data_IF_782672793035
#
_entry.id   IF_782672793035
#
_cell.length_a   1.000
_cell.length_b   1.000
_cell.length_c   1.000
_cell.angle_alpha   90.00
_cell.angle_beta   90.00
_cell.angle_gamma   90.00
#
_symmetry.space_group_name_H-M   'P 1'
#
loop_
_entity.id
_entity.type
_entity.pdbx_description
1 polymer ?
#
# COMPACT_ATOMS: atom_id res chain seq x y z
N UNK A 1 -12.44 12.14 10.23
CA UNK A 1 -13.25 13.43 9.95
C UNK A 1 -14.59 13.17 9.29
N UNK A 2 -14.61 12.82 8.04
CA UNK A 2 -16.03 12.59 6.92
C UNK A 2 -16.54 11.56 7.67
N UNK A 3 -15.92 10.27 7.85
CA UNK A 3 -16.43 9.24 8.64
C UNK A 3 -17.62 9.25 10.13
N UNK A 4 -16.96 10.35 10.37
CA UNK A 4 -17.70 10.63 11.73
C UNK A 4 -19.06 11.37 11.89
N UNK A 5 -18.58 12.08 10.71
CA UNK A 5 -20.19 12.91 9.93
C UNK A 5 -21.01 11.71 9.80
N UNK A 6 -20.67 11.18 8.72
CA UNK A 6 -21.60 9.99 8.14
C UNK A 6 -22.35 9.35 9.67
N UNK A 7 -21.12 8.83 10.50
CA UNK A 7 -21.80 8.36 11.47
C UNK A 7 -22.61 8.83 12.57
N UNK A 8 -22.33 10.41 12.72
CA UNK A 8 -23.12 11.14 13.16
C UNK A 8 -24.57 11.24 12.54
N UNK A 9 -24.75 11.61 11.34
CA UNK A 9 -25.61 11.41 10.23
C UNK A 9 -26.72 10.41 10.16
N UNK A 10 -25.85 9.30 10.01
CA UNK A 10 -26.91 7.45 10.68
C UNK A 10 -27.35 7.61 11.83
N UNK A 11 -26.85 8.29 12.67
CA UNK A 11 -27.61 8.08 14.06
C UNK A 11 -28.51 9.72 13.97
N UNK A 12 -28.78 10.22 12.89
CA UNK A 12 -29.70 11.76 12.92
C UNK A 12 -30.88 11.55 11.78
N UNK A 13 -32.11 10.57 12.27
CA UNK A 13 -33.04 10.25 11.31
C UNK A 13 -33.60 10.84 11.03
N UNK A 14 -33.50 12.42 10.51
CA UNK A 14 -34.38 13.09 9.65
C UNK A 14 -33.18 14.14 8.72
N UNK A 15 -32.23 14.11 8.55
CA UNK A 15 -31.81 14.07 7.56
C UNK A 15 -30.68 13.59 6.91
N UNK A 16 -30.79 12.14 6.21
CA UNK A 16 -29.51 11.76 5.18
C UNK A 16 -29.30 12.74 4.13
N UNK A 17 -27.99 13.27 4.61
CA UNK A 17 -27.38 14.43 2.86
C UNK A 17 -26.62 13.58 2.69
N UNK A 18 -26.91 13.14 1.52
CA UNK A 18 -25.86 12.55 0.00
C UNK A 18 -24.59 13.07 0.04
N UNK A 19 -24.44 14.18 0.57
CA UNK A 19 -23.60 15.32 0.45
C UNK A 19 -22.21 14.61 1.17
N UNK A 20 -22.62 13.51 2.67
CA UNK A 20 -21.48 13.04 3.06
C UNK A 20 -20.95 11.40 2.92
N UNK A 21 -21.99 11.36 2.01
CA UNK A 21 -21.36 10.14 0.81
C UNK A 21 -20.46 9.99 0.05
N UNK A 22 -20.43 10.91 -0.42
CA UNK A 22 -19.76 11.81 -1.61
C UNK A 22 -18.64 12.35 -1.22
N UNK A 23 -18.52 13.21 0.09
CA UNK A 23 -17.30 13.47 0.53
C UNK A 23 -16.08 11.90 1.32
N UNK A 24 -16.95 10.92 1.13
CA UNK A 24 -16.14 9.99 1.23
C UNK A 24 -15.75 9.24 0.32
N UNK A 25 -16.61 8.94 -0.84
CA UNK A 25 -16.35 8.81 -2.22
C UNK A 25 -15.17 8.91 -3.11
N UNK A 26 -15.32 9.91 -2.74
CA UNK A 26 -14.23 10.75 -3.75
C UNK A 26 -12.74 10.56 -3.26
N UNK A 27 -12.34 10.80 -1.75
CA UNK A 27 -11.00 10.60 -1.23
C UNK A 27 -11.14 9.16 -1.78
N UNK A 28 -11.77 8.02 -1.62
CA UNK A 28 -11.59 6.57 -1.11
C UNK A 28 -11.00 6.17 -2.56
N UNK A 29 -12.03 6.99 -3.68
CA UNK A 29 -11.29 6.47 -5.22
C UNK A 29 -10.61 6.77 -5.71
N UNK A 30 -10.03 7.90 -5.20
CA UNK A 30 -8.94 8.57 -5.55
C UNK A 30 -7.47 7.87 -4.84
N UNK A 31 -7.93 7.34 -3.54
CA UNK A 31 -6.90 6.44 -3.26
C UNK A 31 -6.83 5.16 -3.76
N UNK A 32 -8.13 4.86 -4.02
CA UNK A 32 -7.91 3.39 -4.78
C UNK A 32 -7.06 3.31 -5.88
N UNK A 33 -7.15 4.47 -6.89
CA UNK A 33 -6.71 4.37 -8.36
C UNK A 33 -5.04 5.08 -7.83
N UNK A 34 -5.44 5.57 -6.86
CA UNK A 34 -3.49 5.67 -6.12
C UNK A 34 -2.58 4.25 -5.58
N UNK A 35 -3.45 3.64 -5.31
CA UNK A 35 -2.64 2.30 -4.80
C UNK A 35 -2.26 1.21 -6.27
N UNK A 36 -3.51 1.61 -7.09
CA UNK A 36 -3.26 0.12 -7.94
C UNK A 36 -2.35 1.03 -9.17
N UNK A 37 -2.03 1.86 -9.56
CA UNK A 37 -0.89 2.68 -9.91
C UNK A 37 0.08 2.40 -9.57
N UNK A 38 0.38 2.31 -8.07
CA UNK A 38 1.24 2.00 -7.20
C UNK A 38 1.89 0.62 -7.52
N UNK A 39 0.86 -0.74 -7.27
CA UNK A 39 1.38 -2.17 -7.26
C UNK A 39 1.28 -2.49 -8.43
N UNK A 40 0.51 -1.84 -9.54
CA UNK A 40 0.97 -2.15 -11.11
C UNK A 40 2.09 -2.15 -11.58
N UNK A 41 2.56 -0.44 -11.03
CA UNK A 41 4.10 -0.07 -11.47
C UNK A 41 5.44 -1.26 -11.05
N UNK A 42 4.87 -1.50 -9.66
CA UNK A 42 5.78 -3.01 -8.94
C UNK A 42 5.63 -4.06 -9.65
N UNK A 43 4.70 -4.38 -9.88
CA UNK A 43 4.20 -5.93 -10.76
C UNK A 43 5.34 -6.11 -11.98
N UNK A 44 5.10 -5.00 -12.73
CA UNK A 44 5.47 -4.95 -13.91
C UNK A 44 7.36 -4.69 -13.73
N UNK A 45 7.47 -4.24 -12.45
CA UNK A 45 8.83 -3.93 -12.17
C UNK A 45 9.82 -5.32 -11.82
N UNK A 46 9.50 -6.14 -11.13
CA UNK A 46 9.74 -7.55 -10.93
C UNK A 46 8.56 -8.48 -9.51
N UNK A 47 8.18 -9.66 -10.10
CA UNK A 47 7.30 -10.86 -9.11
C UNK A 47 7.90 -10.67 -7.27
N UNK A 48 9.74 -10.54 -7.10
CA UNK A 48 10.21 -10.28 -5.69
C UNK A 48 9.91 -8.97 -4.88
N UNK A 49 10.07 -8.17 -5.62
CA UNK A 49 9.67 -6.55 -5.41
C UNK A 49 8.30 -6.30 -5.17
N UNK A 50 7.62 -7.31 -5.66
CA UNK A 50 5.82 -7.45 -5.57
C UNK A 50 5.76 -7.97 -4.57
N UNK A 51 6.02 -9.22 -4.24
CA UNK A 51 6.32 -9.84 -2.75
C UNK A 51 6.67 -9.16 -1.70
N UNK A 52 7.73 -8.38 -1.54
CA UNK A 52 8.30 -7.64 -0.70
C UNK A 52 7.31 -6.55 -0.18
N UNK A 53 7.01 -6.16 -1.18
CA UNK A 53 5.95 -4.63 -1.28
C UNK A 53 4.52 -5.36 -0.20
N UNK A 54 3.80 -6.50 -0.94
CA UNK A 54 2.59 -7.22 0.11
C UNK A 54 3.18 -7.70 1.60
N UNK A 55 4.42 -7.88 1.75
CA UNK A 55 4.83 -7.79 3.06
C UNK A 55 5.13 -6.85 3.76
N UNK A 56 5.38 -5.55 3.35
CA UNK A 56 5.11 -4.67 4.09
C UNK A 56 3.74 -4.51 4.64
N UNK A 57 4.47 -4.06 6.22
CA UNK A 57 3.29 -3.98 7.02
C UNK A 57 1.81 -2.81 6.90
N UNK A 58 3.14 -1.38 6.54
CA UNK A 58 2.33 -0.32 6.08
C UNK A 58 1.29 -0.97 4.91
N UNK A 59 2.08 -0.83 3.71
CA UNK A 59 1.61 -1.48 2.47
C UNK A 59 -0.25 -1.81 2.50
N UNK A 60 0.25 -3.34 3.63
CA UNK A 60 -1.12 -3.91 3.67
C UNK A 60 -2.40 -2.76 4.34
N UNK A 61 -1.60 -2.43 5.51
CA UNK A 61 -2.50 -1.53 6.28
C UNK A 61 -2.93 -0.58 5.63
N UNK A 62 -2.44 0.22 4.47
CA UNK A 62 -2.88 1.10 3.39
C UNK A 62 -4.29 0.45 2.62
N UNK A 63 -3.90 -0.76 1.86
CA UNK A 63 -4.88 -1.55 1.35
C UNK A 63 -6.26 -1.68 1.76
N UNK A 64 -6.10 -2.29 2.92
CA UNK A 64 -7.04 -2.76 3.85
C UNK A 64 -7.82 -1.52 4.62
N UNK A 65 -7.33 -0.52 4.89
CA UNK A 65 -7.83 0.66 5.33
C UNK A 65 -8.94 1.25 3.93
N UNK A 66 -8.55 1.44 2.65
CA UNK A 66 -8.82 1.61 1.44
C UNK A 66 -10.43 0.95 1.30
N UNK A 67 -10.24 -0.71 1.32
CA UNK A 67 -11.13 -1.82 0.86
C UNK A 67 -11.99 -1.81 2.20
N UNK A 68 -11.82 -1.24 3.55
CA UNK A 68 -12.66 -1.25 4.49
C UNK A 68 -13.42 -0.31 4.10
N UNK A 69 -13.06 1.10 3.65
CA UNK A 69 -13.70 2.05 3.58
C UNK A 69 -14.70 2.20 2.48
N UNK A 70 -14.51 1.38 1.52
CA UNK A 70 -15.47 1.70 0.19
C UNK A 70 -16.35 0.70 0.46
N UNK A 71 -16.26 -0.57 1.22
CA UNK A 71 -17.13 -1.83 1.46
C UNK A 71 -18.00 -0.85 2.37
N UNK A 72 -17.46 -0.47 3.43
CA UNK A 72 -18.90 0.06 4.62
C UNK A 72 -19.43 1.27 4.12
N UNK A 73 -18.53 2.29 3.09
CA UNK A 73 -19.48 2.75 2.65
C UNK A 73 -20.95 2.17 1.58
N UNK A 74 -19.96 1.44 1.04
CA UNK A 74 -21.11 0.67 -0.22
C UNK A 74 -21.98 0.08 1.01
N UNK A 75 -22.29 -0.85 2.26
CA UNK A 75 -22.68 -1.51 2.84
C UNK A 75 -23.60 -0.70 3.69
N UNK A 76 -23.59 0.39 4.10
CA UNK A 76 -24.28 1.55 4.47
C UNK A 76 -25.47 2.42 3.59
N UNK A 77 -24.70 2.51 2.22
CA UNK A 77 -25.71 2.78 1.49
C UNK A 77 -26.96 1.58 0.79
N UNK A 78 -26.45 0.32 1.32
CA UNK A 78 -27.54 -0.63 0.90
C UNK A 78 -28.11 -1.00 1.80
N UNK A 79 -27.85 -0.91 3.09
CA UNK A 79 -29.37 -1.72 4.06
C UNK A 79 -29.88 -0.22 5.04
N UNK A 80 -29.31 0.72 4.71
CA UNK A 80 -29.85 1.75 5.55
C UNK A 80 -30.11 1.75 6.80
N UNK A 81 -30.88 2.02 7.64
CA UNK A 81 -31.38 2.29 9.45
C UNK A 81 -31.16 0.56 9.94
N UNK A 82 -31.23 0.20 9.47
CA UNK A 82 -31.43 -1.79 10.06
C UNK A 82 -29.86 -2.05 9.85
N UNK A 83 -28.98 -1.88 9.52
CA UNK A 83 -27.13 -1.71 9.61
C UNK A 83 -26.61 -1.63 10.96
N UNK A 84 -27.15 -3.17 11.78
CA UNK A 84 -26.13 -3.57 12.92
C UNK A 84 -24.84 -3.65 12.58
N UNK A 85 -23.76 -2.08 12.27
CA UNK A 85 -22.66 -1.98 10.93
C UNK A 85 -21.82 -0.88 12.20
N UNK A 86 -22.49 -0.96 13.67
CA UNK A 86 -21.24 0.18 14.36
C UNK A 86 -20.03 -0.46 14.39
N UNK A 87 -19.82 -1.57 14.64
CA UNK A 87 -18.28 -2.11 14.82
C UNK A 87 -17.45 -1.86 13.84
N UNK A 88 -18.17 -2.69 12.78
CA UNK A 88 -17.54 -1.89 11.37
C UNK A 88 -17.25 -0.68 10.91
N UNK A 89 -18.34 0.26 11.01
CA UNK A 89 -17.79 1.82 11.05
C UNK A 89 -16.23 1.99 12.01
N UNK A 90 -16.76 1.77 13.31
CA UNK A 90 -15.68 1.42 14.40
C UNK A 90 -14.14 1.54 13.96
N UNK A 91 -14.79 0.38 13.15
CA UNK A 91 -12.97 -0.72 12.29
C UNK A 91 -12.36 0.44 12.05
N UNK A 92 -12.97 0.81 10.73
CA UNK A 92 -12.97 1.48 9.62
C UNK A 92 -12.21 3.11 9.99
N UNK A 93 -12.67 3.65 10.90
CA UNK A 93 -12.17 4.88 11.54
C UNK A 93 -10.98 4.20 12.29
N UNK A 94 -10.83 3.53 12.83
CA UNK A 94 -9.39 3.31 13.42
C UNK A 94 -8.56 2.94 12.78
N UNK A 95 -8.88 1.71 11.13
CA UNK A 95 -7.38 1.66 10.25
C UNK A 95 -7.01 2.89 9.37
N UNK A 96 -8.33 4.37 9.59
CA UNK A 96 -8.20 5.52 8.89
C UNK A 96 -7.03 6.23 9.98
N UNK A 97 -7.09 5.97 10.93
CA UNK A 97 -6.57 6.60 11.67
C UNK A 97 -5.12 5.94 11.88
N UNK A 98 -4.77 4.83 11.54
CA UNK A 98 -3.67 3.91 11.49
C UNK A 98 -2.90 4.40 10.23
N UNK A 99 -3.66 4.95 9.08
CA UNK A 99 -3.07 5.31 8.00
C UNK A 99 -2.63 6.64 8.06
N UNK A 100 -3.40 7.72 8.77
CA UNK A 100 -2.29 8.97 9.28
C UNK A 100 -1.36 8.88 9.86
N UNK A 101 -1.36 7.73 10.71
CA UNK A 101 -0.27 7.28 11.61
C UNK A 101 1.14 7.02 10.17
N UNK A 102 0.76 6.14 9.40
CA UNK A 102 1.56 5.77 7.87
C UNK A 102 2.23 6.95 7.44
N UNK A 103 1.32 7.94 7.54
CA UNK A 103 1.79 8.95 6.75
C UNK A 103 2.52 9.91 7.39
N UNK A 104 2.06 10.26 8.86
CA UNK A 104 3.34 10.67 9.38
C UNK A 104 4.88 10.70 9.66
N UNK A 105 4.67 8.93 9.69
CA UNK A 105 6.38 8.43 8.92
C UNK A 105 6.74 9.22 8.37
N UNK A 106 6.17 9.73 7.28
CA UNK A 106 6.79 10.31 5.86
C UNK A 106 7.39 11.97 6.39
N UNK A 107 6.85 12.43 7.40
CA UNK A 107 6.81 13.86 7.54
C UNK A 107 7.74 14.35 7.90
N UNK A 108 7.70 13.57 9.65
CA UNK A 108 8.55 14.19 10.72
C UNK A 108 9.88 13.19 10.78
N UNK A 109 11.26 13.01 11.21
CA UNK A 109 12.09 12.20 11.50
C UNK A 109 11.94 11.82 13.07
N UNK A 110 11.16 12.59 13.91
CA UNK A 110 11.35 12.32 15.22
C UNK A 110 9.78 11.16 15.17
N UNK A 111 9.06 11.32 14.40
CA UNK A 111 7.70 11.05 14.79
C UNK A 111 7.97 9.47 13.86
N UNK A 112 8.41 9.68 12.96
CA UNK A 112 9.20 8.31 12.09
C UNK A 112 9.41 7.14 13.16
N UNK A 113 10.77 8.08 13.76
CA UNK A 113 11.80 7.34 14.94
C UNK A 113 10.45 6.32 15.73
N UNK A 114 10.24 7.41 16.11
CA UNK A 114 8.79 7.25 17.22
C UNK A 114 8.13 5.74 17.03
N UNK A 115 7.09 6.03 15.45
CA UNK A 115 6.45 5.17 15.11
C UNK A 115 7.15 3.84 14.73
N UNK A 116 8.19 3.93 14.23
CA UNK A 116 9.22 2.37 13.47
C UNK A 116 9.58 1.91 14.56
N UNK A 117 9.68 2.63 16.38
CA UNK A 117 10.14 2.17 17.60
C UNK A 117 9.06 1.59 18.15
N UNK A 118 7.99 1.84 18.38
CA UNK A 118 6.63 1.45 18.60
C UNK A 118 6.50 -0.01 17.61
N UNK A 119 6.80 0.01 16.74
CA UNK A 119 6.25 -1.27 15.92
C UNK A 119 7.42 -2.53 16.45
N UNK A 120 8.65 -2.41 16.17
CA UNK A 120 9.60 -2.91 16.73
C UNK A 120 9.68 -3.66 17.80
N UNK A 121 8.98 -2.32 19.05
CA UNK A 121 8.34 -2.93 20.40
C UNK A 121 7.22 -3.93 20.57
N UNK A 122 6.73 -3.96 19.68
CA UNK A 122 5.14 -4.26 19.24
C UNK A 122 5.60 -6.05 18.83
N UNK A 123 6.42 -5.84 18.11
CA UNK A 123 6.87 -7.29 17.51
C UNK A 123 8.01 -7.97 18.64
N UNK A 124 8.63 -7.39 19.74
CA UNK A 124 9.22 -7.81 20.81
C UNK A 124 8.17 -8.51 21.56
N UNK A 125 7.20 -7.75 22.12
CA UNK A 125 5.93 -7.98 23.20
C UNK A 125 5.40 -9.59 22.54
N UNK A 126 5.51 -9.64 21.37
CA UNK A 126 4.08 -10.68 20.99
C UNK A 126 4.45 -12.20 21.66
N UNK A 127 5.71 -12.66 22.45
CA UNK A 127 5.90 -13.25 23.00
C UNK A 127 5.28 -13.31 24.77
N UNK A 128 5.45 -12.15 24.99
CA UNK A 128 5.07 -11.67 25.99
C UNK A 128 3.50 -11.58 26.46
N UNK A 129 2.65 -10.99 25.37
CA UNK A 129 1.45 -11.35 25.47
C UNK A 129 0.66 -12.84 25.06
N UNK A 130 1.56 -13.87 24.51
CA UNK A 130 1.15 -15.18 24.14
C UNK A 130 1.65 -15.65 26.20
N UNK A 131 2.35 -15.42 26.88
CA UNK A 131 2.47 -15.65 28.54
C UNK A 131 0.77 -15.01 29.13
N UNK A 132 0.60 -13.85 28.86
CA UNK A 132 -0.26 -13.50 29.38
C UNK A 132 -1.61 -13.59 29.21
N UNK A 133 -1.48 -13.90 28.33
CA UNK A 133 -3.26 -14.65 27.93
C UNK A 133 -3.20 -16.49 28.32
N UNK A 134 -1.99 -16.85 28.39
CA UNK A 134 -2.09 -18.39 29.07
C UNK A 134 -2.33 -17.73 30.69
N UNK A 135 -1.84 -17.17 30.89
CA UNK A 135 -2.02 -16.62 32.33
C UNK A 135 -3.71 -16.07 32.41
N UNK A 136 -3.97 -15.28 31.47
CA UNK A 136 -5.47 -14.82 32.02
C UNK A 136 -6.55 -16.29 31.69
N UNK A 137 -6.25 -17.50 30.63
CA UNK A 137 -7.10 -18.36 30.80
C UNK A 137 -6.89 -19.01 31.62
N UNK A 138 -5.75 -19.34 32.69
CA UNK A 138 -5.60 -20.06 33.59
C UNK A 138 -6.55 -19.70 34.84
N UNK A 139 -6.17 -18.24 35.16
CA UNK A 139 -6.38 -17.84 36.38
C UNK A 139 -8.10 -17.41 35.94
N UNK A 140 -8.75 -17.50 34.69
CA UNK A 140 -9.93 -17.22 34.52
C UNK A 140 -10.70 -18.38 34.44
N UNK A 141 -10.36 -19.76 34.35
CA UNK A 141 -10.79 -20.88 34.16
C UNK A 141 -10.83 -21.35 35.83
N UNK A 142 -10.07 -21.00 36.48
CA UNK A 142 -9.84 -21.21 37.50
C UNK A 142 -10.91 -20.75 38.90
N UNK A 143 -10.58 -19.29 38.23
CA UNK A 143 -12.01 -18.38 39.41
C UNK A 143 -13.42 -18.69 38.91
N UNK A 144 -13.79 -18.68 37.54
CA UNK A 144 -15.27 -19.30 36.94
C UNK A 144 -15.19 -21.11 37.65
N UNK A 145 -14.61 -21.40 37.64
CA UNK A 145 -14.75 -22.71 38.38
C UNK A 145 -15.20 -22.80 39.77
N UNK A 146 -14.22 -22.09 40.22
CA UNK A 146 -14.36 -22.13 41.83
C UNK A 146 -15.41 -21.31 42.27
N UNK A 147 -16.04 -20.25 41.35
CA UNK A 147 -17.50 -19.32 41.72
C UNK A 147 -18.51 -20.38 41.41
N UNK A 148 -18.66 -20.99 40.04
CA UNK A 148 -19.74 -21.90 39.58
C UNK A 148 -19.54 -23.35 41.14
N UNK A 149 -18.75 -23.65 41.56
CA UNK A 149 -18.71 -24.93 42.83
C UNK A 149 -19.11 -24.50 43.89
N UNK A 150 -18.87 -23.31 44.13
CA UNK A 150 -19.39 -22.49 45.42
C UNK A 150 -21.02 -22.23 45.85
N UNK A 151 -21.81 -23.37 46.38
CA UNK A 151 -23.30 -22.94 46.47
C UNK A 151 -23.32 -21.63 47.40
N UNK A 152 -24.84 -21.10 46.55
CA UNK A 152 -25.20 -19.19 46.12
C UNK A 152 -24.18 -18.60 46.12
N UNK A 153 -23.11 -18.95 45.16
CA UNK A 153 -22.47 -17.44 44.27
C UNK A 153 -22.80 -17.65 42.88
N UNK A 154 -23.26 -18.41 42.26
CA UNK A 154 -24.35 -17.69 40.83
C UNK A 154 -25.87 -18.46 41.20
N UNK A 155 -26.25 -18.10 42.39
CA UNK A 155 -27.59 -18.45 42.97
C UNK A 155 -28.21 -16.60 42.61
N UNK A 156 -28.94 -16.97 41.03
CA UNK A 156 -29.74 -15.20 40.85
C UNK A 156 -30.57 -14.88 41.58
N UNK A 157 -30.38 -13.61 42.25
CA UNK A 157 -31.48 -12.64 42.67
C UNK A 157 -32.10 -12.14 41.71
N UNK A 158 -32.94 -13.00 41.15
CA UNK A 158 -33.59 -12.65 39.82
C UNK A 158 -34.84 -10.92 40.32
N UNK A 159 -34.97 -11.15 40.91
CA UNK A 159 -36.06 -10.34 41.38
C UNK A 159 -36.15 -9.06 41.54
N UNK A 160 -35.06 -8.48 41.32
CA UNK A 160 -34.79 -7.18 41.00
C UNK A 160 -33.86 -6.57 39.45
N UNK A 161 -34.98 -6.50 38.56
CA UNK A 161 -33.89 -6.02 37.16
C UNK A 161 -33.63 -4.72 37.03
N UNK A 162 -33.93 -3.95 38.44
CA UNK A 162 -33.57 -1.98 38.39
C UNK A 162 -32.24 -1.90 39.10
N UNK A 163 -31.85 -2.86 39.70
CA UNK A 163 -30.14 -2.64 40.62
C UNK A 163 -29.21 -3.78 39.84
N UNK A 164 -29.18 -4.18 38.52
CA UNK A 164 -28.17 -4.44 37.96
C UNK A 164 -26.81 -3.35 37.69
N UNK A 165 -26.64 -2.88 39.03
CA UNK A 165 -25.26 -2.47 38.87
C UNK A 165 -23.95 -3.83 38.57
N UNK A 166 -23.53 -3.63 37.65
CA UNK A 166 -23.32 -4.60 36.95
C UNK A 166 -22.01 -5.19 37.79
N UNK A 167 -21.92 -6.15 38.73
CA UNK A 167 -21.36 -7.25 39.73
C UNK A 167 -20.03 -7.93 38.95
N UNK A 168 -19.01 -7.27 39.04
CA UNK A 168 -18.40 -8.55 38.47
C UNK A 168 -18.25 -10.02 38.48
N UNK A 169 -19.29 -10.43 39.96
CA UNK A 169 -19.56 -11.50 40.18
C UNK A 169 -20.06 -12.28 38.40
N UNK A 170 -21.29 -11.68 38.31
CA UNK A 170 -21.84 -11.38 36.93
C UNK A 170 -21.20 -11.90 35.52
N UNK A 171 -20.50 -11.55 35.71
CA UNK A 171 -19.05 -11.61 34.32
C UNK A 171 -18.82 -13.39 34.98
N UNK A 172 -18.28 -13.65 35.84
CA UNK A 172 -17.71 -15.15 36.27
C UNK A 172 -19.20 -16.28 36.24
N UNK A 173 -20.36 -15.71 36.61
CA UNK A 173 -21.57 -17.24 36.28
C UNK A 173 -22.03 -16.61 34.97
N UNK A 174 -21.83 -15.52 33.81
CA UNK A 174 -22.39 -15.83 32.95
C UNK A 174 -21.77 -17.02 31.84
N UNK A 175 -22.86 -17.47 30.99
CA UNK A 175 -22.47 -18.70 30.44
C UNK A 175 -21.54 -18.48 28.95
N UNK A 176 -20.90 -17.12 28.72
CA UNK A 176 -20.03 -16.94 28.42
C UNK A 176 -18.87 -16.88 28.64
N UNK A 177 -17.79 -17.70 28.62
CA UNK A 177 -16.24 -17.51 29.18
C UNK A 177 -15.40 -16.17 29.08
N UNK A 178 -15.92 -15.95 27.64
CA UNK A 178 -15.30 -14.75 27.54
C UNK A 178 -15.44 -13.54 28.70
N UNK A 179 -16.75 -13.03 29.11
CA UNK A 179 -16.69 -12.30 30.04
C UNK A 179 -15.82 -12.88 31.16
N UNK A 180 -15.77 -14.02 31.87
CA UNK A 180 -14.85 -14.22 32.72
C UNK A 180 -12.73 -13.75 32.24
N UNK A 181 -12.77 -13.81 31.37
CA UNK A 181 -11.41 -14.04 30.52
C UNK A 181 -11.57 -12.01 30.95
N UNK A 182 -12.15 -11.35 30.54
CA UNK A 182 -12.27 -10.58 30.34
C UNK A 182 -12.15 -9.64 31.43
N UNK A 183 -12.70 -9.89 32.63
CA UNK A 183 -12.83 -9.36 33.94
C UNK A 183 -11.08 -9.89 34.32
N UNK A 184 -10.67 -11.36 33.94
CA UNK A 184 -9.23 -11.34 34.55
C UNK A 184 -8.46 -10.32 33.92
N UNK A 185 -8.48 -10.05 32.93
CA UNK A 185 -7.97 -8.60 31.90
C UNK A 185 -7.95 -7.49 32.68
N UNK A 186 -9.49 -7.10 33.12
CA UNK A 186 -9.27 -5.59 33.73
C UNK A 186 -8.40 -5.33 35.03
N UNK A 187 -8.83 -6.74 35.99
CA UNK A 187 -7.65 -7.07 36.75
C UNK A 187 -6.18 -6.85 36.34
N UNK A 188 -6.01 -7.60 35.23
CA UNK A 188 -4.41 -7.17 34.90
C UNK A 188 -4.16 -5.74 34.74
N UNK A 189 -4.84 -4.90 34.28
CA UNK A 189 -4.99 -3.66 34.11
C UNK A 189 -4.91 -2.94 35.40
N UNK A 190 -5.44 -3.04 36.25
CA UNK A 190 -5.38 -2.57 37.77
C UNK A 190 -6.75 -2.26 37.91
N UNK A 191 -7.95 -2.53 37.00
CA UNK A 191 -9.31 -2.42 37.61
C UNK A 191 -9.79 -3.13 38.37
N UNK A 192 -9.48 -3.20 39.83
CA UNK A 192 -9.74 -4.02 41.11
C UNK A 192 -11.08 -2.79 42.06
N UNK A 193 -12.02 -4.06 42.10
CA UNK A 193 -12.97 -3.78 43.30
C UNK A 193 -12.42 -4.71 43.98
N UNK A 194 -11.67 -4.79 45.65
CA UNK A 194 -11.70 -5.83 46.52
C UNK A 194 -13.03 -6.44 46.83
N UNK A 195 -14.23 -5.43 46.64
CA UNK A 195 -15.59 -6.19 47.29
C UNK A 195 -15.58 -7.62 46.57
N UNK A 196 -15.48 -7.27 45.33
CA UNK A 196 -16.24 -9.06 44.08
C UNK A 196 -15.26 -9.79 44.87
N UNK A 197 -14.08 -9.99 45.32
CA UNK A 197 -13.06 -11.07 45.74
C UNK A 197 -13.24 -11.79 47.09
N UNK A 198 -14.25 -10.85 48.11
CA UNK A 198 -14.25 -11.36 49.60
C UNK A 198 -15.24 -12.88 49.72
N UNK A 199 -15.43 -13.13 48.74
CA UNK A 199 -16.70 -14.15 48.82
C UNK A 199 -15.99 -15.32 49.92
N UNK A 200 -14.76 -16.00 49.17
CA UNK A 200 -14.15 -17.06 49.90
C UNK A 200 -12.80 -16.69 50.56
N UNK A 201 -12.16 -17.01 51.21
CA UNK A 201 -10.48 -16.89 51.51
C UNK A 201 -10.00 -17.38 50.32
N UNK A 202 -10.18 -18.77 49.76
CA UNK A 202 -9.44 -19.47 48.85
C UNK A 202 -9.73 -18.31 47.49
N UNK A 203 -10.55 -17.77 46.94
CA UNK A 203 -10.63 -16.94 45.84
C UNK A 203 -9.84 -15.65 46.20
N UNK A 204 -10.20 -15.30 47.22
CA UNK A 204 -9.41 -14.30 47.86
C UNK A 204 -7.83 -14.47 47.77
N UNK A 205 -7.14 -15.64 48.50
CA UNK A 205 -5.85 -16.06 48.48
C UNK A 205 -5.30 -15.87 46.96
N UNK A 206 -6.20 -16.48 46.22
CA UNK A 206 -5.86 -17.25 44.58
C UNK A 206 -5.73 -15.88 43.95
N UNK A 207 -6.96 -14.80 44.11
CA UNK A 207 -6.65 -13.28 43.46
C UNK A 207 -5.35 -12.40 44.55
N UNK A 208 -4.80 -12.54 45.48
CA UNK A 208 -4.36 -11.98 45.96
C UNK A 208 -2.49 -12.41 45.10
N UNK A 209 -2.50 -13.93 44.96
CA UNK A 209 -1.57 -14.75 43.98
C UNK A 209 -1.27 -14.38 42.55
N UNK A 210 -2.81 -14.25 42.10
CA UNK A 210 -2.64 -13.82 40.87
C UNK A 210 -2.28 -11.80 40.79
N UNK A 211 -2.59 -11.31 41.17
CA UNK A 211 -1.76 -9.62 41.62
C UNK A 211 -0.65 -9.58 41.89
N UNK A 212 -0.29 -10.51 42.69
CA UNK A 212 1.87 -11.00 42.80
C UNK A 212 2.37 -11.08 41.55
N UNK A 213 1.69 -11.92 40.66
CA UNK A 213 2.10 -12.38 39.56
C UNK A 213 1.65 -11.87 38.37
N UNK A 214 0.61 -11.30 37.89
CA UNK A 214 0.53 -10.47 37.16
C UNK A 214 1.00 -9.29 36.73
N UNK A 215 0.38 -8.97 37.83
CA UNK A 215 0.59 -7.28 38.11
C UNK A 215 2.11 -6.80 38.48
N UNK A 216 2.60 -7.33 39.32
CA UNK A 216 4.01 -6.98 40.12
C UNK A 216 5.11 -7.91 39.32
N UNK A 217 4.76 -9.10 38.69
CA UNK A 217 5.85 -10.09 37.92
C UNK A 217 5.92 -9.46 36.41
N UNK A 218 4.95 -9.89 36.07
CA UNK A 218 4.82 -9.76 34.69
C UNK A 218 4.69 -8.17 34.22
N UNK A 219 3.81 -7.51 34.72
CA UNK A 219 4.39 -5.89 33.83
C UNK A 219 5.57 -5.66 34.16
N UNK A 220 6.10 -6.22 35.50
CA UNK A 220 8.10 -5.64 35.33
C UNK A 220 8.67 -5.60 34.27
N UNK A 221 8.50 -7.34 34.11
CA UNK A 221 9.10 -7.90 32.92
C UNK A 221 8.64 -7.07 31.79
N UNK A 222 7.34 -6.80 31.66
CA UNK A 222 6.93 -6.24 30.34
C UNK A 222 7.91 -4.97 30.22
N UNK A 223 7.80 -3.94 31.28
CA UNK A 223 8.59 -2.37 31.07
C UNK A 223 9.81 -3.09 30.58
N UNK A 224 10.97 -4.20 30.95
CA UNK A 224 12.05 -4.31 30.95
C UNK A 224 12.31 -4.56 29.40
N UNK A 225 10.99 -5.36 29.11
CA UNK A 225 11.25 -5.64 27.34
C UNK A 225 10.84 -4.82 26.78
N UNK A 226 10.04 -3.75 27.12
CA UNK A 226 9.80 -2.00 26.29
C UNK A 226 11.19 -1.62 26.10
N UNK A 227 11.73 -1.27 28.04
CA UNK A 227 12.91 -0.62 27.84
C UNK A 227 14.16 -1.16 26.60
N UNK A 228 14.37 -2.06 26.86
CA UNK A 228 15.47 -2.51 25.93
C UNK A 228 15.16 -2.84 24.38
N UNK A 229 14.25 -2.86 24.33
CA UNK A 229 13.06 -3.00 22.48
C UNK A 229 13.37 -1.62 22.01
N UNK A 230 12.63 -0.54 23.19
CA UNK A 230 13.13 0.90 22.43
C UNK A 230 14.43 1.48 22.30
N UNK A 231 15.51 1.44 23.62
CA UNK A 231 17.50 1.74 23.04
C UNK A 231 17.68 1.17 21.96
N UNK A 232 16.84 -0.69 21.78
CA UNK A 232 17.50 -0.87 20.60
C UNK A 232 16.86 -0.38 19.28
N UNK A 233 15.45 -0.13 19.28
CA UNK A 233 15.06 0.41 17.94
C UNK A 233 15.36 2.14 17.67
N UNK A 234 15.85 2.94 18.59
CA UNK A 234 16.57 4.31 18.44
C UNK A 234 17.93 4.01 17.45
N UNK A 235 18.76 3.06 18.23
CA UNK A 235 19.91 2.76 17.42
C UNK A 235 19.56 2.28 15.52
N UNK A 236 18.98 1.98 15.55
CA UNK A 236 17.99 1.14 14.06
C UNK A 236 17.27 2.26 13.48
N UNK A 237 16.43 2.69 14.04
CA UNK A 237 15.68 4.18 13.34
C UNK A 237 16.24 4.84 12.62
N UNK A 238 17.33 5.27 12.95
CA UNK A 238 18.01 6.63 12.18
C UNK A 238 18.24 5.44 10.47
N UNK A 239 18.94 4.31 10.49
CA UNK A 239 18.82 3.77 9.25
C UNK A 239 17.61 3.54 8.47
N UNK A 240 16.57 2.97 9.03
CA UNK A 240 15.40 2.66 8.42
C UNK A 240 14.36 4.19 8.29
N UNK A 241 14.42 5.59 8.67
CA UNK A 241 14.14 6.58 8.16
C UNK A 241 15.04 6.86 7.09
N UNK A 242 16.25 6.52 6.66
CA UNK A 242 16.74 6.87 5.40
C UNK A 242 16.28 6.28 4.05
N UNK A 243 15.96 5.09 4.52
CA UNK A 243 15.21 4.19 3.58
C UNK A 243 13.99 3.92 3.16
N UNK A 244 13.54 4.45 4.55
CA UNK A 244 11.18 4.78 4.08
C UNK A 244 11.48 6.21 2.92
N UNK A 245 12.32 7.37 3.40
CA UNK A 245 12.61 8.48 2.56
C UNK A 245 13.00 8.01 1.03
N UNK A 246 13.91 6.89 1.13
CA UNK A 246 14.61 6.68 -0.70
C UNK A 246 13.24 6.22 -1.23
N UNK A 247 12.46 5.17 -0.42
CA UNK A 247 11.30 4.45 -1.06
C UNK A 247 10.34 5.32 -1.12
N UNK A 248 9.86 6.21 -0.85
CA UNK A 248 9.09 7.47 -1.33
C UNK A 248 9.58 7.96 -2.01
N UNK A 249 10.68 8.42 -2.35
CA UNK A 249 11.12 9.22 -3.85
C UNK A 249 11.22 7.75 -5.22
N UNK A 250 11.42 6.82 -4.96
CA UNK A 250 11.45 5.58 -5.88
C UNK A 250 10.35 5.46 -6.10
N UNK A 251 8.93 5.75 -5.14
CA UNK A 251 7.63 5.26 -5.53
C UNK A 251 7.07 6.31 -6.10
N UNK A 252 7.68 7.63 -5.95
CA UNK A 252 7.08 8.71 -6.19
C UNK A 252 7.77 9.09 -8.14
N UNK A 253 8.86 9.02 -8.46
CA UNK A 253 9.98 8.28 -9.44
C UNK A 253 8.99 7.48 -10.42
N UNK A 254 8.69 6.42 -9.94
CA UNK A 254 8.31 5.21 -10.78
C UNK A 254 7.06 5.39 -11.07
N UNK A 255 5.97 6.27 -10.29
CA UNK A 255 4.75 6.77 -11.18
C UNK A 255 4.69 7.15 -12.01
N UNK A 256 5.80 8.16 -11.94
CA UNK A 256 6.08 9.75 -12.42
C UNK A 256 6.63 9.08 -14.20
N UNK A 257 7.44 7.94 -13.91
CA UNK A 257 7.83 7.18 -15.84
C UNK A 257 6.74 6.81 -15.77
N UNK A 258 5.79 6.18 -14.76
CA UNK A 258 4.92 5.07 -15.57
C UNK A 258 3.81 6.07 -16.29
N UNK A 259 3.32 7.39 -15.78
CA UNK A 259 2.29 8.23 -16.14
C UNK A 259 2.79 9.01 -17.79
N UNK A 260 4.40 9.44 -17.54
CA UNK A 260 5.36 10.45 -18.62
C UNK A 260 6.11 9.62 -18.97
N UNK A 261 6.36 8.43 -19.91
CA UNK A 261 6.98 8.06 -20.84
C UNK A 261 7.61 9.09 -21.50
N UNK A 262 8.61 9.63 -21.38
CA UNK A 262 9.66 10.33 -21.90
C UNK A 262 10.11 9.85 -23.25
N UNK A 263 10.21 10.46 -24.62
CA UNK A 263 10.72 9.80 -25.32
C UNK A 263 12.11 10.34 -25.69
N UNK A 264 12.38 9.96 -24.79
CA UNK A 264 14.30 10.19 -25.15
C UNK A 264 15.46 8.81 -25.68
N UNK A 265 14.57 8.31 -27.05
CA UNK A 265 14.96 7.34 -27.51
C UNK A 265 15.81 7.95 -28.79
N UNK A 266 15.82 9.35 -29.26
CA UNK A 266 16.34 10.02 -30.17
C UNK A 266 18.32 9.21 -30.83
N UNK A 267 18.82 8.46 -29.55
CA UNK A 267 20.79 8.94 -30.00
C UNK A 267 21.16 7.44 -29.62
N UNK A 268 20.68 6.37 -29.45
CA UNK A 268 21.46 4.98 -29.30
C UNK A 268 21.39 4.18 -30.28
N UNK A 269 22.21 4.46 -31.43
CA UNK A 269 22.42 3.69 -32.21
C UNK A 269 23.47 2.54 -32.27
N UNK A 270 22.72 1.22 -31.96
CA UNK A 270 23.34 0.40 -31.06
C UNK A 270 23.07 -1.53 -31.94
N UNK A 271 23.60 -2.22 -32.44
CA UNK A 271 22.88 -3.19 -33.27
C UNK A 271 22.00 -4.07 -32.82
N UNK A 272 22.18 -4.21 -31.37
CA UNK A 272 21.75 -5.21 -30.67
C UNK A 272 20.28 -5.24 -29.98
N UNK A 273 19.00 -4.91 -31.18
CA UNK A 273 18.17 -4.05 -30.89
C UNK A 273 16.73 -5.48 -30.56
N UNK A 274 16.98 -6.68 -31.02
CA UNK A 274 15.84 -7.47 -31.09
C UNK A 274 15.71 -7.99 -29.29
N UNK A 275 16.35 -8.02 -28.98
CA UNK A 275 15.86 -9.23 -28.16
C UNK A 275 15.02 -7.79 -26.48
N UNK A 276 15.59 -6.08 -26.58
CA UNK A 276 14.82 -5.43 -26.28
C UNK A 276 13.32 -5.28 -26.81
N UNK A 277 12.97 -5.39 -28.03
CA UNK A 277 12.03 -5.22 -28.70
C UNK A 277 11.14 -5.96 -28.74
N UNK A 278 11.49 -7.28 -27.61
CA UNK A 278 9.94 -8.18 -27.35
C UNK A 278 9.60 -7.38 -25.77
N UNK A 279 10.73 -7.30 -24.89
CA UNK A 279 10.27 -6.57 -23.46
C UNK A 279 9.40 -5.33 -23.57
N UNK A 280 9.89 -4.49 -25.07
CA UNK A 280 9.16 -3.63 -24.70
C UNK A 280 7.78 -3.63 -25.62
N UNK A 281 7.33 -4.60 -25.86
CA UNK A 281 6.03 -5.15 -26.89
C UNK A 281 5.13 -5.62 -25.90
N UNK A 282 5.96 -6.31 -24.55
CA UNK A 282 5.19 -7.18 -23.45
C UNK A 282 4.79 -5.77 -22.82
N UNK A 283 5.89 -4.90 -22.35
CA UNK A 283 5.89 -3.51 -21.49
C UNK A 283 4.39 -2.89 -22.02
N UNK A 284 4.41 -2.59 -23.55
CA UNK A 284 3.59 -1.73 -23.18
C UNK A 284 2.25 -2.65 -23.80
N UNK A 285 1.74 -3.87 -24.19
CA UNK A 285 0.69 -4.15 -23.67
C UNK A 285 0.21 -4.65 -21.96
N UNK A 286 0.91 -4.42 -21.57
CA UNK A 286 0.30 -4.32 -19.21
C UNK A 286 0.06 -3.09 -19.53
N UNK A 287 1.27 -1.86 -20.06
CA UNK A 287 0.83 -0.61 -20.34
C UNK A 287 -1.26 -0.67 -20.73
N UNK A 288 -1.07 -0.89 -21.60
CA UNK A 288 -2.47 -1.14 -22.42
C UNK A 288 -3.73 -1.50 -21.37
N UNK A 289 -3.29 -2.91 -21.28
CA UNK A 289 -4.08 -3.28 -19.92
C UNK A 289 -4.72 -2.46 -18.55
N UNK A 290 -4.19 -1.79 -18.50
CA UNK A 290 -3.71 -1.20 -17.02
C UNK A 290 -4.22 -0.01 -17.24
N UNK A 291 -4.59 0.48 -18.42
CA UNK A 291 -5.01 2.04 -18.94
C UNK A 291 -6.33 1.54 -18.81
N UNK A 292 -6.88 0.36 -19.11
CA UNK A 292 -8.19 0.24 -19.44
C UNK A 292 -8.64 -0.09 -17.60
N UNK A 293 -8.06 -0.90 -17.30
CA UNK A 293 -8.40 -1.13 -15.34
C UNK A 293 -8.34 0.24 -14.99
N UNK A 294 -7.23 1.08 -15.19
CA UNK A 294 -7.99 2.79 -14.18
C UNK A 294 -9.11 3.29 -15.01
N UNK A 295 -9.24 3.30 -16.33
CA UNK A 295 -10.11 3.40 -16.51
C UNK A 295 -11.94 2.90 -16.28
N UNK A 296 -11.68 1.48 -16.33
CA UNK A 296 -12.94 1.27 -15.71
C UNK A 296 -13.39 1.04 -14.53
N UNK A 297 -12.03 0.97 -13.50
CA UNK A 297 -12.52 1.51 -12.08
C UNK A 297 -12.40 3.09 -12.06
N UNK A 298 -12.40 4.14 -12.86
CA UNK A 298 -12.87 5.24 -13.18
C UNK A 298 -14.70 5.38 -13.50
N UNK A 299 -14.66 4.42 -14.50
CA UNK A 299 -15.71 4.07 -14.70
C UNK A 299 -16.53 3.96 -13.67
N UNK A 300 -16.60 2.48 -13.16
CA UNK A 300 -16.96 1.97 -12.06
C UNK A 300 -17.34 3.15 -10.83
N UNK A 301 -16.37 4.04 -10.37
CA UNK A 301 -16.68 5.17 -9.48
C UNK A 301 -17.91 5.76 -9.98
N UNK A 302 -18.18 6.20 -10.99
CA UNK A 302 -18.99 6.77 -11.78
C UNK A 302 -19.84 6.79 -11.75
N UNK A 303 -20.40 4.57 -12.10
CA UNK A 303 -21.45 4.59 -12.12
C UNK A 303 -22.34 4.31 -10.79
N UNK A 304 -20.69 3.79 -9.72
CA UNK A 304 -21.20 4.17 -8.14
C UNK A 304 -22.17 5.28 -7.71
N UNK A 305 -20.90 6.08 -8.46
CA UNK A 305 -21.82 8.08 -7.74
C UNK A 305 -23.17 8.29 -8.66
N UNK A 306 -23.49 7.68 -9.83
CA UNK A 306 -24.96 7.46 -10.54
C UNK A 306 -25.83 7.28 -10.11
N UNK A 307 -25.81 5.79 -9.47
CA UNK A 307 -26.58 4.78 -8.93
C UNK A 307 -26.64 5.45 -7.16
N UNK A 308 -26.08 6.28 -6.94
CA UNK A 308 -26.30 6.93 -5.50
C UNK A 308 -27.77 8.04 -5.90
N UNK A 309 -27.06 8.80 -6.70
CA UNK A 309 -27.62 9.87 -7.12
C UNK A 309 -28.80 9.50 -7.37
N UNK A 310 -29.22 8.40 -8.32
CA UNK A 310 -30.37 7.97 -8.67
C UNK A 310 -31.24 7.78 -7.51
N UNK A 311 -30.78 6.61 -6.44
CA UNK A 311 -30.82 6.39 -5.33
C UNK A 311 -31.70 7.36 -3.88
N UNK A 312 -30.73 8.67 -4.09
CA UNK A 312 -31.20 9.65 -3.45
C UNK A 312 -32.69 10.66 -4.26
N UNK A 313 -32.62 10.19 -5.73
CA UNK A 313 -33.95 10.92 -6.27
C UNK A 313 -34.83 10.17 -5.84
N UNK A 314 -35.12 8.70 -5.97
CA UNK A 314 -36.29 7.70 -5.56
C UNK A 314 -36.49 8.12 -4.51
N UNK A 315 -35.88 8.74 -2.94
CA UNK A 315 -36.04 8.67 -1.42
C UNK A 315 -36.60 10.15 -1.35
N UNK A 316 -35.93 11.22 -1.96
CA UNK A 316 -36.74 12.47 -1.97
C UNK A 316 -38.12 12.30 -2.38
N UNK A 317 -38.52 11.41 -3.30
CA UNK A 317 -40.15 11.56 -4.17
C UNK A 317 -41.35 10.85 -3.18
N UNK A 318 -41.02 10.43 -1.81
CA UNK A 318 -41.54 9.67 -1.00
C UNK A 318 -42.49 10.84 0.08
N UNK A 319 -41.99 12.18 0.38
CA UNK A 319 -42.65 13.13 0.71
C UNK A 319 -43.50 14.43 -0.08
N UNK A 320 -44.90 13.67 -0.16
CA UNK A 320 -45.98 14.29 -0.63
C UNK A 320 -46.43 15.64 -0.79
N UNK A 321 -45.42 16.13 -1.77
CA UNK A 321 -45.18 17.70 -1.84
C UNK A 321 -45.72 17.66 -3.48
N UNK A 322 -46.47 18.27 -4.06
CA UNK A 322 -46.72 18.32 -5.63
C UNK A 322 -46.30 19.23 -6.50
N UNK A 323 -45.06 19.75 -6.28
CA UNK A 323 -44.03 20.37 -6.85
C UNK A 323 -42.91 18.66 -6.63
N UNK A 324 -42.51 18.08 -6.19
CA UNK A 324 -41.36 17.27 -5.80
C UNK A 324 -41.40 16.20 -7.54
N UNK A 325 -42.02 15.63 -7.63
CA UNK A 325 -42.06 14.98 -9.49
C UNK A 325 -41.33 15.73 -10.32
N UNK A 326 -41.67 17.35 -10.65
CA UNK A 326 -41.14 18.00 -11.81
C UNK A 326 -39.51 18.19 -11.42
N UNK A 327 -38.92 17.95 -10.14
CA UNK A 327 -37.58 18.54 -9.65
C UNK A 327 -36.86 17.19 -10.10
N UNK A 328 -37.35 15.91 -9.43
CA UNK A 328 -37.10 14.93 -9.80
C UNK A 328 -37.04 14.27 -11.15
N UNK A 329 -37.81 14.41 -12.21
CA UNK A 329 -37.75 14.33 -13.39
C UNK A 329 -36.55 15.23 -14.15
N UNK A 330 -36.36 16.27 -13.76
CA UNK A 330 -35.39 17.28 -14.16
C UNK A 330 -33.99 16.30 -13.51
N UNK A 331 -33.86 16.38 -12.35
CA UNK A 331 -32.47 15.80 -11.70
C UNK A 331 -32.56 14.52 -12.83
N UNK A 332 -33.39 13.43 -12.55
CA UNK A 332 -33.10 12.30 -13.74
C UNK A 332 -32.73 12.45 -14.91
N UNK A 333 -33.41 13.62 -15.52
CA UNK A 333 -33.22 14.09 -17.06
C UNK A 333 -31.33 14.62 -17.14
N UNK A 334 -30.91 15.28 -15.83
CA UNK A 334 -30.00 16.03 -16.13
C UNK A 334 -28.14 15.16 -15.80
N UNK A 335 -28.87 14.42 -14.69
CA UNK A 335 -28.15 12.42 -14.85
C UNK A 335 -27.96 11.86 -16.02
N UNK A 336 -28.86 11.85 -16.59
CA UNK A 336 -28.65 11.03 -17.72
C UNK A 336 -27.93 11.56 -18.79
N UNK A 337 -28.20 13.27 -18.89
CA UNK A 337 -27.57 13.69 -19.75
C UNK A 337 -26.23 13.86 -19.40
N UNK A 338 -25.65 13.95 -17.98
CA UNK A 338 -23.90 13.75 -17.67
C UNK A 338 -23.44 12.56 -18.03
N UNK A 339 -24.43 11.33 -17.57
CA UNK A 339 -24.02 10.14 -18.42
C UNK A 339 -23.10 9.94 -19.25
N UNK A 340 -24.20 10.26 -20.68
CA UNK A 340 -24.05 10.35 -21.75
C UNK A 340 -22.55 11.19 -22.20
N UNK A 341 -22.58 12.43 -21.91
CA UNK A 341 -21.41 13.34 -22.15
C UNK A 341 -20.04 12.76 -21.24
N UNK A 342 -20.26 11.96 -20.08
CA UNK A 342 -19.13 11.24 -19.54
C UNK A 342 -18.61 10.17 -20.27
N UNK A 343 -19.63 9.38 -20.54
CA UNK A 343 -19.15 7.91 -21.83
C UNK A 343 -18.83 8.49 -22.90
N UNK A 344 -19.09 9.39 -23.35
CA UNK A 344 -19.07 10.24 -24.63
C UNK A 344 -17.26 11.13 -24.61
N UNK A 345 -16.99 11.61 -23.37
CA UNK A 345 -15.82 11.66 -23.40
C UNK A 345 -14.69 10.50 -22.87
N UNK A 346 -15.27 9.66 -22.37
CA UNK A 346 -14.02 8.67 -22.29
C UNK A 346 -14.24 7.91 -23.64
N UNK A 347 -15.43 7.87 -24.42
CA UNK A 347 -14.82 7.24 -25.62
C UNK A 347 -13.97 8.16 -26.21
N UNK A 348 -13.62 9.47 -26.06
CA UNK A 348 -12.69 10.64 -27.16
C UNK A 348 -11.83 10.03 -26.84
N UNK A 349 -11.39 9.45 -25.29
CA UNK A 349 -9.87 9.07 -24.46
C UNK A 349 -9.87 7.81 -25.04
N UNK A 350 -10.61 7.05 -25.42
CA UNK A 350 -10.22 5.75 -25.48
C UNK A 350 -9.67 5.58 -27.27
N UNK A 351 -10.82 6.58 -27.85
CA UNK A 351 -10.36 6.91 -29.39
C UNK A 351 -9.19 7.83 -29.63
N UNK A 352 -8.49 8.35 -29.15
CA UNK A 352 -7.27 8.75 -28.90
C UNK A 352 -6.26 8.03 -28.44
N UNK A 353 -6.69 7.17 -27.62
CA UNK A 353 -5.44 6.56 -26.89
C UNK A 353 -5.18 5.10 -28.24
N UNK A 354 -6.70 4.99 -28.37
CA UNK A 354 -6.24 3.87 -29.63
C UNK A 354 -5.73 4.68 -31.00
N UNK A 355 -6.19 5.84 -31.13
CA UNK A 355 -5.20 6.30 -32.37
C UNK A 355 -4.00 6.83 -32.19
N UNK A 356 -3.63 7.35 -30.90
CA UNK A 356 -2.30 6.93 -30.61
C UNK A 356 -1.22 5.85 -30.57
N UNK A 357 -2.15 4.95 -30.39
CA UNK A 357 -1.44 3.34 -29.89
C UNK A 357 -1.35 2.71 -31.29
N UNK A 358 -2.10 3.50 -32.27
CA UNK A 358 -2.35 2.70 -34.02
C UNK A 358 -1.37 3.71 -34.88
N UNK A 359 -1.48 4.95 -34.65
CA UNK A 359 -0.47 5.92 -35.55
C UNK A 359 0.54 6.18 -34.75
N UNK A 360 1.77 5.00 -34.61
CA UNK A 360 3.21 5.36 -35.38
C UNK A 360 3.24 6.03 -36.73
N UNK A 361 3.45 7.37 -36.46
CA UNK A 361 3.83 8.03 -37.76
C UNK A 361 3.22 9.81 -37.91
N UNK A 362 2.80 10.77 -36.65
CA UNK A 362 2.55 11.69 -36.80
C UNK A 362 3.29 12.14 -36.20
N UNK A 363 4.29 13.13 -36.55
CA UNK A 363 5.84 14.15 -35.54
C UNK A 363 5.12 15.80 -35.22
N UNK A 364 4.34 16.21 -36.11
CA UNK A 364 3.56 17.46 -35.99
C UNK A 364 3.26 18.00 -34.29
N UNK A 365 2.14 16.94 -33.25
CA UNK A 365 1.39 17.90 -32.13
C UNK A 365 3.11 17.46 -31.09
N UNK A 366 3.86 17.08 -31.52
CA UNK A 366 4.79 16.81 -29.78
C UNK A 366 5.63 17.94 -30.56
N UNK A 367 5.41 18.67 -31.44
CA UNK A 367 6.52 20.15 -31.78
C UNK A 367 5.15 21.55 -31.00
N UNK A 368 3.95 21.01 -31.09
CA UNK A 368 3.06 22.43 -30.47
C UNK A 368 3.05 22.23 -28.76
N UNK A 369 2.66 20.83 -28.60
CA UNK A 369 2.98 20.77 -27.18
C UNK A 369 3.92 21.34 -26.53
N UNK A 370 5.26 21.03 -27.16
CA UNK A 370 7.05 21.17 -26.66
C UNK A 370 6.57 22.91 -26.14
N UNK A 371 6.45 23.33 -26.98
CA UNK A 371 6.17 24.85 -27.03
C UNK A 371 5.31 25.67 -26.00
N UNK A 372 4.01 24.94 -25.57
CA UNK A 372 3.05 25.55 -24.44
C UNK A 372 3.66 24.88 -22.72
N UNK A 373 4.75 23.70 -22.86
CA UNK A 373 5.19 23.55 -21.43
C UNK A 373 6.34 24.14 -21.35
N UNK A 374 7.31 24.47 -22.49
CA UNK A 374 8.53 25.45 -21.83
C UNK A 374 8.36 26.27 -21.01
N UNK A 375 7.19 27.57 -20.62
CA UNK A 375 6.99 28.58 -20.01
C UNK A 375 7.00 27.95 -18.57
N UNK A 376 5.76 26.88 -18.36
CA UNK A 376 5.75 26.41 -17.14
C UNK A 376 7.29 25.53 -16.57
N UNK A 377 8.22 25.20 -17.45
CA UNK A 377 9.23 24.39 -16.88
C UNK A 377 10.03 25.74 -16.96
N UNK A 378 10.30 27.03 -16.82
CA UNK A 378 10.94 27.96 -16.31
C UNK A 378 10.15 28.68 -15.40
N UNK A 379 9.19 28.92 -15.06
CA UNK A 379 8.15 29.06 -14.16
C UNK A 379 8.49 28.03 -12.66
N UNK A 380 9.20 26.86 -13.30
CA UNK A 380 9.49 26.03 -11.80
C UNK A 380 10.93 25.82 -11.79
N UNK A 381 11.79 26.07 -12.48
CA UNK A 381 12.93 26.81 -12.01
C UNK A 381 13.18 27.35 -10.94
N UNK A 382 12.65 26.91 -9.66
CA UNK A 382 13.48 27.39 -8.90
C UNK A 382 14.86 27.39 -8.65
N UNK A 383 15.12 28.79 -8.41
CA UNK A 383 16.67 28.68 -8.61
C UNK A 383 17.79 28.36 -7.46
N UNK A 384 18.65 27.88 -8.44
CA UNK A 384 19.75 26.61 -7.67
C UNK A 384 20.78 27.50 -7.35
N UNK A 385 20.40 28.65 -7.21
CA UNK A 385 21.27 29.47 -6.80
C UNK A 385 21.65 30.03 -5.53
N UNK A 386 21.02 29.28 -5.01
CA UNK A 386 21.12 29.69 -3.19
C UNK A 386 22.77 28.64 -2.38
N UNK A 387 23.67 29.01 -3.07
CA UNK A 387 24.96 29.26 -2.40
C UNK A 387 24.63 29.29 -0.87
N UNK A 388 25.17 27.65 -0.26
CA UNK A 388 24.97 27.46 1.43
C UNK A 388 26.00 28.33 1.88
N UNK A 389 25.66 29.75 2.64
CA UNK A 389 26.12 30.38 3.46
C UNK A 389 26.81 29.75 4.29
N UNK A 390 28.55 29.12 5.21
CA UNK A 390 28.59 28.33 5.96
C UNK A 390 28.67 29.54 7.64
N UNK A 391 27.31 29.17 8.25
CA UNK A 391 27.41 29.58 9.55
C UNK A 391 27.09 28.42 10.46
N UNK A 392 28.01 28.43 11.24
CA UNK A 392 27.65 27.42 12.26
C UNK A 392 26.69 27.23 12.86
N UNK A 393 26.32 25.62 12.69
CA UNK A 393 25.35 24.84 13.12
C UNK A 393 25.90 23.61 13.28
N UNK A 394 26.87 23.33 14.34
CA UNK A 394 27.34 22.20 15.34
C UNK A 394 26.10 21.78 15.54
N UNK A 395 25.86 19.92 14.84
CA UNK A 395 24.91 18.85 15.11
C UNK A 395 23.94 18.41 14.51
N UNK A 396 23.78 19.01 12.55
CA UNK A 396 22.78 18.93 12.39
C UNK A 396 23.08 18.51 10.91
N UNK A 397 24.30 17.95 10.28
CA UNK A 397 25.00 17.88 9.41
C UNK A 397 25.52 16.46 8.99
N UNK A 398 25.29 15.56 9.93
CA UNK A 398 25.21 13.90 10.21
C UNK A 398 24.35 13.72 8.79
N UNK A 399 23.17 14.24 8.28
CA UNK A 399 22.72 14.22 6.51
C UNK A 399 23.41 14.38 5.82
N UNK A 400 24.28 15.46 5.40
CA UNK A 400 25.12 16.00 4.54
C UNK A 400 26.22 14.82 4.66
N UNK A 401 26.95 14.56 5.52
CA UNK A 401 27.58 13.38 5.20
C UNK A 401 27.37 12.19 5.05
N UNK A 402 26.05 11.89 5.44
CA UNK A 402 25.18 9.96 4.65
C UNK A 402 24.79 10.79 3.11
N UNK A 403 24.12 11.91 2.81
CA UNK A 403 24.05 11.80 1.70
C UNK A 403 25.44 11.95 0.98
N UNK A 404 26.75 12.86 0.86
CA UNK A 404 27.92 12.57 0.59
C UNK A 404 28.34 10.88 0.22
N UNK A 405 28.20 10.07 1.46
CA UNK A 405 28.39 8.55 1.56
C UNK A 405 27.98 8.00 0.94
N UNK A 406 26.42 8.35 0.64
CA UNK A 406 25.57 7.49 -0.07
C UNK A 406 25.77 7.94 -1.85
N UNK A 407 25.93 9.07 -2.08
CA UNK A 407 26.60 9.41 -3.67
C UNK A 407 27.95 9.07 -4.17
N UNK A 408 29.08 8.79 -2.86
CA UNK A 408 30.74 8.95 -3.33
C UNK A 408 30.03 6.90 -3.70
N UNK A 409 29.37 6.38 -2.51
CA UNK A 409 29.15 4.73 -3.16
C UNK A 409 28.44 4.89 -3.85
N UNK A 410 27.39 5.26 -4.62
CA UNK A 410 26.77 5.17 -5.53
C UNK A 410 26.79 5.43 -7.14
N UNK A 411 28.43 6.39 -6.69
CA UNK A 411 29.42 6.40 -7.88
C UNK A 411 30.08 5.49 -8.01
N UNK A 412 30.91 4.95 -6.91
CA UNK A 412 31.27 3.88 -6.69
C UNK A 412 31.00 2.72 -7.41
N UNK A 413 29.51 2.47 -7.06
CA UNK A 413 28.86 1.01 -7.53
C UNK A 413 28.60 1.38 -9.48
N UNK A 414 27.97 2.34 -9.37
CA UNK A 414 27.89 2.42 -10.89
C UNK A 414 29.43 2.71 -11.68
N UNK A 415 30.45 2.83 -11.15
CA UNK A 415 31.99 2.29 -12.23
C UNK A 415 31.96 0.89 -12.24
N UNK A 416 32.08 0.23 -10.82
CA UNK A 416 31.93 -0.81 -10.51
C UNK A 416 31.00 -1.66 -11.84
N UNK A 417 30.49 -1.44 -11.88
CA UNK A 417 29.03 -1.69 -12.47
C UNK A 417 29.59 -1.59 -14.39
N UNK A 418 29.74 -0.25 -14.55
CA UNK A 418 30.77 0.14 -15.73
C UNK A 418 31.89 -0.30 -16.24
N UNK A 419 32.48 -0.71 -15.11
CA UNK A 419 33.70 -1.63 -15.23
C UNK A 419 33.71 -3.28 -15.98
N UNK A 420 32.72 -3.53 -14.94
CA UNK A 420 32.46 -4.97 -15.47
C UNK A 420 31.60 -5.55 -16.62
N UNK A 421 31.00 -4.18 -17.11
CA UNK A 421 30.21 -4.41 -18.51
C UNK A 421 31.01 -3.92 -19.61
N UNK A 422 32.26 -3.40 -19.56
CA UNK A 422 33.59 -2.84 -20.17
C UNK A 422 33.97 -4.21 -20.25
N UNK A 423 34.29 -4.97 -19.45
CA UNK A 423 35.05 -5.92 -19.36
C UNK A 423 34.05 -7.32 -20.19
N UNK A 424 33.14 -7.46 -19.57
CA UNK A 424 32.37 -8.51 -20.60
C UNK A 424 31.82 -8.40 -22.33
N UNK A 425 31.68 -7.06 -22.47
CA UNK A 425 31.90 -6.17 -23.78
C UNK A 425 32.97 -6.62 -24.75
N UNK A 426 34.06 -6.37 -23.72
CA UNK A 426 35.59 -6.70 -24.64
C UNK A 426 36.12 -7.99 -24.47
N UNK A 427 35.05 -8.97 -23.81
CA UNK A 427 34.96 -10.17 -23.88
C UNK A 427 34.32 -10.64 -24.99
N UNK A 428 33.50 -10.40 -25.03
CA UNK A 428 32.41 -10.96 -26.14
C UNK A 428 32.98 -10.48 -27.87
N UNK A 429 33.92 -8.86 -27.59
CA UNK A 429 34.23 -8.64 -28.75
C UNK A 429 35.27 -9.14 -29.31
N UNK A 430 36.27 -9.94 -28.11
CA UNK A 430 37.41 -10.98 -28.37
C UNK A 430 36.94 -12.25 -29.29
N UNK A 431 35.79 -12.91 -28.51
CA UNK A 431 35.68 -14.14 -29.06
C UNK A 431 34.41 -13.70 -30.51
N UNK A 432 33.91 -12.94 -30.58
CA UNK A 432 33.66 -12.62 -32.08
C UNK A 432 34.68 -12.01 -33.06
N UNK A 433 35.85 -11.79 -32.49
CA UNK A 433 36.99 -11.55 -33.88
C UNK A 433 37.96 -12.80 -33.78
N UNK A 434 37.80 -14.10 -32.80
CA UNK A 434 38.13 -14.99 -33.11
C UNK A 434 37.42 -16.00 -34.07
N UNK A 435 35.88 -15.98 -33.64
CA UNK A 435 34.66 -16.43 -34.55
C UNK A 435 35.35 -16.01 -36.40
N UNK A 436 35.61 -14.94 -36.55
CA UNK A 436 35.73 -14.22 -37.70
C UNK A 436 37.30 -14.22 -38.29
N UNK A 437 38.16 -15.03 -37.92
CA UNK A 437 39.38 -15.38 -38.16
C UNK A 437 39.22 -16.78 -38.25
N UNK A 438 38.86 -17.24 -37.08
CA UNK A 438 38.23 -18.90 -37.45
C UNK A 438 37.55 -19.26 -39.11
N UNK A 439 36.56 -18.34 -38.94
CA UNK A 439 35.88 -18.46 -40.70
C UNK A 439 36.38 -17.90 -42.04
N UNK A 440 37.19 -17.17 -41.59
CA UNK A 440 38.13 -16.65 -42.44
C UNK A 440 39.08 -17.63 -43.29
N UNK A 441 40.15 -18.49 -41.76
CA UNK A 441 40.45 -19.60 -42.40
C UNK A 441 39.97 -20.44 -42.80
N UNK A 442 38.68 -21.35 -42.61
CA UNK A 442 38.11 -22.05 -43.71
C UNK A 442 37.96 -21.38 -44.87
N UNK A 443 37.67 -20.28 -45.03
CA UNK A 443 37.18 -19.84 -46.42
C UNK A 443 38.45 -20.10 -47.11
N UNK A 444 39.84 -19.53 -46.29
CA UNK A 444 41.38 -19.84 -47.03
C UNK A 444 41.73 -21.40 -47.38
N UNK A 445 41.40 -21.97 -46.79
CA UNK A 445 41.71 -23.52 -46.71
C UNK A 445 40.73 -24.24 -47.59
N UNK A 446 39.38 -23.81 -48.06
CA UNK A 446 38.50 -23.70 -49.03
C UNK A 446 38.83 -23.54 -50.72
N UNK A 447 39.30 -21.97 -50.63
CA UNK A 447 40.16 -22.18 -52.03
C UNK A 447 41.42 -22.40 -52.13
N UNK A 448 42.38 -22.60 -51.49
CA UNK A 448 43.19 -23.71 -51.44
C UNK A 448 43.01 -25.00 -51.89
N UNK A 449 42.09 -25.31 -51.74
CA UNK A 449 41.24 -26.89 -51.82
C UNK A 449 40.87 -27.04 -53.58
N UNK A 450 40.39 -25.51 -53.67
CA UNK A 450 39.54 -25.32 -55.21
C UNK A 450 40.71 -25.67 -56.00
N UNK A 451 41.78 -24.67 -55.77
CA UNK A 451 42.54 -24.22 -56.25
C UNK A 451 43.62 -25.70 -56.82
N UNK A 452 43.97 -26.72 -56.03
CA UNK A 452 44.45 -28.15 -56.05
C UNK A 452 43.10 -28.94 -56.71
N UNK A 453 41.92 -28.63 -56.90
CA UNK A 453 41.09 -29.32 -58.10
C UNK A 453 41.12 -28.65 -59.30
N UNK A 454 41.26 -27.52 -59.17
CA UNK A 454 41.70 -27.01 -60.62
C UNK A 454 42.87 -27.48 -61.71
N UNK A 455 43.71 -27.65 -60.68
CA UNK A 455 44.85 -27.83 -61.28
C UNK A 455 45.11 -29.20 -61.60
N UNK A 456 44.67 -30.66 -61.26
CA UNK A 456 44.13 -31.67 -61.38
C UNK A 456 43.36 -31.60 -62.47
N UNK A 457 42.41 -30.79 -62.61
CA UNK A 457 41.30 -30.91 -64.34
C UNK A 457 41.69 -29.80 -65.01
N UNK A 458 42.44 -29.37 -65.28
CA UNK A 458 43.35 -28.48 -66.48
C UNK A 458 44.40 -29.40 -66.93
N UNK A 459 45.43 -30.53 -66.06
CA UNK A 459 46.13 -31.65 -66.51
C UNK A 459 45.16 -33.10 -67.67
N UNK A 460 43.63 -32.66 -67.14
CA UNK A 460 43.09 -34.06 -67.66
C UNK A 460 42.20 -33.18 -69.16
N UNK A 461 42.28 -32.23 -69.29
CA UNK A 461 42.29 -31.34 -70.60
C UNK A 461 43.45 -31.09 -72.30
N UNK A 462 44.33 -31.83 -71.45
CA UNK A 462 45.08 -32.14 -72.25
C UNK A 462 45.35 -33.56 -73.27
N UNK A 463 43.96 -34.42 -73.44
CA UNK A 463 44.47 -35.41 -74.70
C UNK A 463 44.90 -35.06 -75.72
N UNK A 464 46.59 -35.59 -76.21
CA UNK A 464 46.93 -35.56 -77.33
C UNK A 464 46.57 -34.54 -78.25
N UNK A 465 47.97 -33.61 -78.68
CA UNK A 465 48.05 -33.59 -79.43
C UNK A 465 48.98 -34.52 -80.54
N UNK A 466 47.59 -35.04 -81.53
CA UNK A 466 47.97 -35.52 -82.92
C UNK A 466 47.25 -34.70 -83.60
#
# INVERSE_FOLDING_TARGET
>A
VAYRFIALEVSDSSYQSNAAYLLVFIPAGYFIAREILTVSSIIMSSRKIFSLYLRNFWTMMDLISVVMAVWTTCFISTQGRDFDGALWIALTIVLLWFKVLGFLRYINRRLATFISSFFEILGAIKWFFLVLIIAIMLFGDALETILKFTPGSCEEDFLDPSNRMLSARDDFCSPHPLQSYVRIYSVVVGDVSLDDFQQTTLVTALFVGFTFFGIIVLLNILIAIVQDSYSKSIMRSYGLFGRARVELVVRQLAREYFTSPSMDESHSCGRNHDRISIFKKGLMAVRMIFSWIILAAVALIIIVVEWCLVTLSSQLGDHNVEGHAYFTSIFIALTVIYSVALCAAVIVVIDHFVKCSRNRVSRPIVRALSKLVTPFRQALEIDNSMQPQTSDYDVSDDWAGQLKYLEVKTKQTVQIAAEHLRNDMKAELRASEERQVSKMKMIENAVEGVKETLNTTCDFINPEGD
#
